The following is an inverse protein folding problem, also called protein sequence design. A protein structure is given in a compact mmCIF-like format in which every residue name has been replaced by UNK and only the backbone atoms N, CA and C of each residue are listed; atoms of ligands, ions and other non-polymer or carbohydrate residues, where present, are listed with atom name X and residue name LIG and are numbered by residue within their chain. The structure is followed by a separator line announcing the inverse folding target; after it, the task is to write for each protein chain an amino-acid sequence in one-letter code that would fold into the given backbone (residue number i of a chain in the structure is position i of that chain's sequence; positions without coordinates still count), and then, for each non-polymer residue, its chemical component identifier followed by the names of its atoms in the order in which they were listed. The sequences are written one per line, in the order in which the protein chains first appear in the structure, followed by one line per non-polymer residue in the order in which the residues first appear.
data_IF_303815211653
#
_entry.id   IF_303815211653
#
_cell.length_a   1.000
_cell.length_b   1.000
_cell.length_c   1.000
_cell.angle_alpha   90.00
_cell.angle_beta   90.00
_cell.angle_gamma   90.00
#
_symmetry.space_group_name_H-M   'P 1'
#
loop_
_entity.id
_entity.type
_entity.pdbx_description
1 polymer ?
#
# COMPACT_ATOMS: atom_id res chain seq x y z
N UNK A 1 -14.83 18.22 14.56
CA UNK A 1 -14.73 17.13 13.36
C UNK A 1 -14.28 18.43 12.15
N UNK A 2 -13.58 18.46 11.49
CA UNK A 2 -12.95 19.49 10.38
C UNK A 2 -13.72 18.82 9.49
N UNK A 3 -14.59 19.64 8.86
CA UNK A 3 -15.20 18.84 7.64
C UNK A 3 -13.92 19.10 6.40
N UNK A 4 -14.28 18.11 5.54
CA UNK A 4 -13.39 18.42 4.26
C UNK A 4 -13.27 19.51 3.68
N UNK A 5 -14.33 20.77 3.94
CA UNK A 5 -14.23 21.91 3.51
C UNK A 5 -12.88 22.58 4.41
N UNK A 6 -13.08 22.42 5.57
CA UNK A 6 -11.89 23.21 6.70
C UNK A 6 -10.72 22.86 6.32
N UNK A 7 -10.61 21.60 5.74
CA UNK A 7 -8.98 21.33 5.37
C UNK A 7 -8.64 21.77 3.72
N UNK A 8 -9.55 22.66 3.04
CA UNK A 8 -9.14 23.12 1.83
C UNK A 8 -9.89 22.09 0.74
N UNK A 9 -10.71 21.24 1.08
CA UNK A 9 -10.98 20.67 -0.41
C UNK A 9 -12.74 21.34 -0.76
N UNK A 10 -12.84 21.78 -1.66
CA UNK A 10 -13.76 22.53 -2.39
C UNK A 10 -14.84 21.50 -2.88
N UNK A 11 -14.71 20.38 -3.25
CA UNK A 11 -15.43 19.40 -3.03
C UNK A 11 -14.90 17.50 -3.27
N UNK A 12 -15.38 16.75 -2.97
CA UNK A 12 -14.73 15.28 -3.55
C UNK A 12 -16.14 14.78 -3.77
N UNK A 13 -16.15 14.46 -4.63
CA UNK A 13 -16.57 13.41 -6.12
C UNK A 13 -16.36 12.16 -5.15
N UNK A 14 -16.84 11.04 -4.45
CA UNK A 14 -16.62 9.94 -4.17
C UNK A 14 -17.68 9.64 -4.79
N UNK A 15 -17.49 8.59 -6.32
CA UNK A 15 -18.71 8.06 -6.81
C UNK A 15 -18.84 6.60 -5.69
N UNK A 16 -19.88 6.86 -4.92
CA UNK A 16 -20.68 5.82 -3.93
C UNK A 16 -21.37 4.96 -4.79
N UNK A 17 -20.68 4.07 -5.45
CA UNK A 17 -20.96 3.30 -6.32
C UNK A 17 -20.30 2.67 -7.60
N UNK A 18 -20.54 1.70 -8.26
CA UNK A 18 -19.57 1.09 -9.52
C UNK A 18 -20.06 2.60 -10.59
N UNK A 19 -19.47 2.11 -11.53
CA UNK A 19 -19.24 3.20 -12.76
C UNK A 19 -20.71 3.56 -13.62
N UNK A 20 -21.89 3.05 -13.00
CA UNK A 20 -22.94 3.05 -13.55
C UNK A 20 -23.89 3.84 -12.63
N UNK A 21 -22.94 4.12 -10.96
CA UNK A 21 -23.85 4.72 -10.09
C UNK A 21 -24.33 6.30 -10.06
N UNK A 22 -25.49 6.82 -9.67
CA UNK A 22 -25.88 8.29 -9.82
C UNK A 22 -24.76 8.42 -8.80
N UNK A 23 -24.40 9.81 -9.03
CA UNK A 23 -22.99 10.40 -7.99
C UNK A 23 -23.98 10.97 -6.86
N UNK A 24 -23.61 10.40 -6.07
CA UNK A 24 -24.25 11.57 -4.49
C UNK A 24 -23.18 12.10 -3.64
N UNK A 25 -24.42 13.63 -3.01
CA UNK A 25 -23.33 14.05 -2.08
C UNK A 25 -22.43 13.60 -1.14
N UNK A 26 -21.27 13.74 -1.06
CA UNK A 26 -20.44 12.70 -0.56
C UNK A 26 -19.87 14.16 0.44
N UNK A 27 -20.08 13.61 1.78
CA UNK A 27 -19.34 14.65 2.88
C UNK A 27 -17.99 13.40 3.38
N UNK A 28 -16.96 14.26 3.15
CA UNK A 28 -15.64 13.59 3.76
C UNK A 28 -15.01 14.15 5.40
N UNK A 29 -15.02 13.20 5.67
CA UNK A 29 -14.73 13.48 7.04
C UNK A 29 -12.82 12.69 7.63
N UNK A 30 -12.41 13.93 8.35
CA UNK A 30 -10.99 12.70 8.66
C UNK A 30 -11.50 12.63 9.64
N UNK A 31 -11.35 11.01 10.36
CA UNK A 31 -11.83 10.18 11.36
C UNK A 31 -10.76 9.73 12.03
N UNK A 32 -10.16 9.18 12.89
CA UNK A 32 -9.08 8.55 13.41
C UNK A 32 -10.19 6.90 13.66
N UNK A 33 -9.59 6.10 13.22
CA UNK A 33 -10.26 4.73 13.56
C UNK A 33 -10.75 4.68 15.44
N UNK A 34 -11.65 4.30 15.56
CA UNK A 34 -12.41 4.22 17.14
C UNK A 34 -13.92 2.85 16.76
N UNK A 35 -13.94 2.74 17.74
CA UNK A 35 -15.01 1.82 17.92
C UNK A 35 -16.10 2.54 17.73
N UNK A 36 -16.48 3.71 18.07
CA UNK A 36 -17.84 4.63 18.21
C UNK A 36 -18.09 5.34 17.24
N UNK A 37 -17.00 4.92 15.84
CA UNK A 37 -17.22 5.76 14.86
C UNK A 37 -18.12 5.22 13.87
N UNK A 38 -18.08 3.30 13.36
CA UNK A 38 -19.12 2.89 12.67
C UNK A 38 -20.32 3.51 12.69
N UNK A 39 -20.79 4.40 13.55
CA UNK A 39 -22.15 4.99 13.41
C UNK A 39 -21.99 6.75 13.01
N UNK A 40 -20.51 7.07 12.67
CA UNK A 40 -20.70 8.28 12.27
C UNK A 40 -19.64 8.39 10.60
N UNK A 41 -19.84 7.50 10.00
CA UNK A 41 -19.15 7.21 8.06
C UNK A 41 -20.02 5.76 7.86
N UNK A 42 -20.47 5.98 6.59
CA UNK A 42 -20.75 5.22 6.11
C UNK A 42 -19.70 3.61 5.01
N UNK A 43 -18.54 4.73 4.99
CA UNK A 43 -17.53 4.22 4.17
C UNK A 43 -16.29 4.87 4.51
N UNK A 44 -14.99 3.84 4.34
CA UNK A 44 -13.88 4.46 4.82
C UNK A 44 -13.04 4.43 3.52
N UNK A 45 -11.75 5.38 3.61
CA UNK A 45 -10.70 4.75 2.37
C UNK A 45 -9.33 4.52 3.37
N UNK A 46 -8.82 3.29 3.06
CA UNK A 46 -7.90 2.73 3.57
C UNK A 46 -7.46 1.78 2.73
N UNK A 47 -5.90 1.15 3.38
CA UNK A 47 -5.53 0.15 2.83
C UNK A 47 -6.22 -0.64 3.15
N UNK A 48 -6.26 -2.13 2.32
CA UNK A 48 -7.01 -3.27 2.75
C UNK A 48 -6.56 -4.28 4.14
N UNK A 49 -5.44 -3.61 4.26
CA UNK A 49 -4.49 -5.28 5.11
C UNK A 49 -4.86 -4.41 6.61
N UNK A 50 -5.24 -3.06 6.42
CA UNK A 50 -5.20 -2.46 8.45
C UNK A 50 -6.59 -1.93 8.98
N UNK A 51 -7.65 -1.20 8.56
CA UNK A 51 -8.35 -1.02 9.50
C UNK A 51 -9.67 -2.26 8.95
N UNK A 52 -10.05 -2.94 7.27
CA UNK A 52 -10.87 -3.84 7.37
C UNK A 52 -10.73 -4.82 8.20
N UNK A 53 -9.44 -5.20 8.39
CA UNK A 53 -8.77 -6.39 9.23
C UNK A 53 -9.18 -6.11 10.23
N UNK A 54 -9.14 -4.99 11.18
CA UNK A 54 -9.61 -4.53 12.52
C UNK A 54 -10.60 -4.70 12.58
N UNK A 55 -11.61 -4.68 11.52
CA UNK A 55 -13.14 -4.77 11.80
C UNK A 55 -13.31 -6.00 11.82
N UNK A 56 -13.08 -6.87 10.92
CA UNK A 56 -13.14 -8.65 10.63
C UNK A 56 -12.84 -8.80 11.78
N UNK A 57 -11.52 -8.73 12.55
CA UNK A 57 -11.35 -9.05 13.65
C UNK A 57 -12.42 -8.77 14.93
N UNK A 58 -13.09 -7.59 15.11
CA UNK A 58 -13.99 -7.44 15.95
C UNK A 58 -15.29 -8.09 15.22
N UNK A 59 -15.75 -8.46 14.63
CA UNK A 59 -17.11 -9.51 14.05
C UNK A 59 -17.97 -8.48 13.06
N UNK A 60 -17.34 -7.60 12.72
CA UNK A 60 -17.88 -6.35 11.52
C UNK A 60 -17.83 -7.62 10.19
N UNK A 61 -19.19 -7.18 9.50
CA UNK A 61 -19.20 -7.40 7.95
C UNK A 61 -18.27 -6.31 7.31
N UNK A 62 -17.23 -6.67 6.71
CA UNK A 62 -16.88 -5.62 5.63
C UNK A 62 -17.17 -6.16 4.01
N UNK A 63 -17.19 -5.07 3.78
CA UNK A 63 -17.21 -5.18 1.69
C UNK A 63 -15.97 -4.13 1.41
N UNK A 64 -14.93 -4.69 0.97
CA UNK A 64 -14.11 -4.02 0.26
C UNK A 64 -13.79 -4.22 -1.54
N UNK A 65 -13.43 -3.17 -1.60
CA UNK A 65 -12.90 -3.06 -3.03
C UNK A 65 -11.41 -2.24 -3.61
N UNK A 66 -10.70 -2.64 -4.56
CA UNK A 66 -9.33 -2.18 -4.78
C UNK A 66 -9.58 -0.80 -6.05
N UNK A 67 -9.06 0.55 -6.05
CA UNK A 67 -8.96 1.31 -6.67
C UNK A 67 -8.68 0.52 -8.16
N UNK A 68 -7.56 -0.33 -7.77
CA UNK A 68 -7.11 -1.04 -9.20
C UNK A 68 -7.66 -1.82 -10.10
N UNK A 69 -8.60 -2.24 -9.34
CA UNK A 69 -9.76 -3.03 -10.30
C UNK A 69 -10.67 -2.40 -10.67
N UNK A 70 -11.00 -0.44 -10.45
CA UNK A 70 -11.60 -0.11 -10.97
C UNK A 70 -10.89 1.30 -11.71
N UNK A 71 -9.86 0.77 -12.64
CA UNK A 71 -9.04 1.68 -13.35
C UNK A 71 -8.33 2.57 -12.95
N UNK A 72 -7.61 2.30 -11.93
CA UNK A 72 -7.23 3.70 -10.64
C UNK A 72 -5.84 2.78 -10.19
N UNK A 73 -5.36 2.32 -10.83
CA UNK A 73 -3.73 1.81 -10.79
C UNK A 73 -2.76 2.19 -10.20
N UNK A 74 -2.67 2.49 -8.53
CA UNK A 74 -1.56 3.13 -7.83
C UNK A 74 -0.52 2.48 -7.76
N UNK A 75 0.62 2.31 -7.84
CA UNK A 75 1.86 1.93 -7.09
C UNK A 75 1.99 2.77 -6.07
N UNK A 76 2.54 1.86 -4.57
CA UNK A 76 2.00 2.46 -3.58
C UNK A 76 3.13 1.85 -2.23
N UNK A 77 3.33 2.35 -1.38
CA UNK A 77 4.52 1.99 -0.20
C UNK A 77 5.63 1.93 -0.76
N UNK A 78 6.58 2.96 -1.19
CA UNK A 78 7.59 3.22 -2.38
C UNK A 78 8.95 3.00 -1.11
N UNK A 79 9.62 2.69 -1.72
CA UNK A 79 11.07 3.06 -0.69
C UNK A 79 11.43 4.86 -1.42
N UNK A 80 11.60 5.38 -0.84
CA UNK A 80 12.77 6.82 -0.67
C UNK A 80 13.62 7.02 -0.03
N UNK A 81 14.96 7.40 -0.52
CA UNK A 81 16.14 8.06 -0.66
C UNK A 81 16.70 9.35 -1.40
N UNK A 82 17.38 9.78 -0.81
CA UNK A 82 17.91 11.06 -1.23
C UNK A 82 18.53 10.39 -2.67
N UNK A 83 18.74 10.94 -4.01
CA UNK A 83 19.55 10.46 -4.71
C UNK A 83 20.89 10.73 -4.61
N UNK A 84 21.23 11.60 -3.45
CA UNK A 84 22.54 11.85 -3.08
C UNK A 84 23.34 10.24 -2.42
N UNK A 85 22.04 9.78 -1.74
CA UNK A 85 22.80 8.54 -1.02
C UNK A 85 22.58 7.08 -2.10
N UNK A 86 21.98 7.24 -2.91
CA UNK A 86 21.94 5.99 -4.10
C UNK A 86 23.18 6.38 -4.79
N UNK A 87 24.34 7.30 -5.10
CA UNK A 87 25.25 7.42 -5.48
C UNK A 87 26.22 7.14 -4.06
N UNK A 88 26.33 7.45 -2.95
CA UNK A 88 27.37 7.22 -1.83
C UNK A 88 27.12 6.23 -1.08
N UNK A 89 25.99 5.64 -0.86
CA UNK A 89 25.47 4.51 -0.02
C UNK A 89 24.82 3.56 -0.73
N UNK A 90 25.23 3.48 -2.13
CA UNK A 90 24.32 2.26 -2.55
C UNK A 90 24.84 0.81 -2.31
N UNK A 91 25.42 0.24 -1.61
CA UNK A 91 25.70 -0.45 -0.74
C UNK A 91 24.82 -1.26 0.17
N UNK A 92 24.68 0.00 0.94
CA UNK A 92 23.88 0.00 2.11
C UNK A 92 22.39 -0.02 1.79
N UNK A 93 22.00 0.55 0.58
CA UNK A 93 20.69 0.49 0.07
C UNK A 93 20.42 -1.14 -0.53
N UNK A 94 21.27 -1.54 -1.67
CA UNK A 94 21.10 -2.70 -2.14
C UNK A 94 20.64 -3.31 -0.44
N UNK A 95 21.73 -3.41 0.56
CA UNK A 95 21.60 -4.58 1.47
C UNK A 95 20.05 -4.56 2.07
N UNK A 96 19.48 -3.46 2.37
CA UNK A 96 18.12 -3.16 2.86
C UNK A 96 17.51 -4.20 1.93
N UNK A 97 17.42 -3.76 0.48
CA UNK A 97 16.56 -4.79 0.00
C UNK A 97 16.40 -5.35 -0.70
N UNK A 98 17.56 -6.52 -0.33
CA UNK A 98 17.84 -7.37 -0.35
C UNK A 98 17.21 -8.26 1.01
N UNK A 99 17.58 -7.88 2.20
CA UNK A 99 17.43 -8.25 3.16
C UNK A 99 15.71 -8.69 3.27
N UNK A 100 15.00 -7.27 2.64
CA UNK A 100 13.58 -7.42 2.92
C UNK A 100 12.71 -8.27 1.51
N UNK A 101 13.50 -8.20 -0.16
CA UNK A 101 13.00 -8.89 -0.64
C UNK A 101 12.87 -10.86 -0.25
N UNK A 102 14.08 -10.78 1.18
CA UNK A 102 14.56 -12.30 1.29
C UNK A 102 12.94 -12.30 2.23
N UNK A 103 12.92 -11.19 3.61
CA UNK A 103 11.93 -11.47 4.41
C UNK A 103 10.39 -11.67 3.74
N UNK A 104 9.92 -10.67 2.82
CA UNK A 104 8.86 -10.89 1.64
C UNK A 104 8.65 -12.53 1.34
N UNK A 105 9.81 -12.84 0.65
CA UNK A 105 9.73 -14.16 0.26
C UNK A 105 9.76 -15.10 1.33
N UNK A 106 10.03 -15.17 2.43
CA UNK A 106 9.73 -16.25 3.49
C UNK A 106 8.53 -16.04 4.21
N UNK A 107 7.80 -14.79 4.10
CA UNK A 107 6.64 -14.33 4.80
C UNK A 107 5.55 -15.27 4.36
N UNK A 108 5.20 -15.89 3.09
CA UNK A 108 3.94 -16.79 2.93
C UNK A 108 4.24 -17.98 3.31
N UNK A 109 5.40 -18.78 4.11
CA UNK A 109 5.63 -19.80 4.78
C UNK A 109 5.29 -19.40 6.01
N UNK A 110 5.58 -18.67 6.96
CA UNK A 110 4.83 -17.99 8.47
C UNK A 110 4.56 -16.72 8.56
N UNK A 111 3.63 -16.51 7.78
CA UNK A 111 2.64 -14.94 8.30
C UNK A 111 2.62 -14.62 9.31
N UNK A 112 2.65 -15.23 10.16
CA UNK A 112 2.73 -15.24 11.99
C UNK A 112 3.74 -14.29 12.24
N UNK A 113 4.69 -15.22 11.81
CA UNK A 113 5.99 -14.79 12.70
C UNK A 113 6.59 -13.21 12.50
N UNK A 114 6.60 -13.00 11.02
CA UNK A 114 6.91 -11.33 10.70
C UNK A 114 5.40 -10.36 11.99
N UNK A 115 4.63 -10.96 11.87
CA UNK A 115 3.07 -10.15 12.76
C UNK A 115 3.03 -10.29 14.37
N UNK A 116 3.94 -11.61 14.67
CA UNK A 116 4.62 -11.81 16.01
C UNK A 116 5.86 -10.60 16.45
N UNK A 117 6.92 -10.75 15.54
CA UNK A 117 8.10 -9.92 15.64
C UNK A 117 7.29 -8.33 15.84
N UNK A 118 6.87 -8.18 14.78
CA UNK A 118 5.73 -6.75 14.79
C UNK A 118 5.61 -5.97 16.05
N UNK A 119 4.40 -6.88 15.99
CA UNK A 119 3.41 -6.72 17.25
C UNK A 119 4.48 -6.73 19.05
N UNK A 120 5.05 -7.66 18.83
CA UNK A 120 5.36 -8.01 20.56
C UNK A 120 7.15 -7.98 20.95
N UNK A 121 7.71 -7.68 19.82
CA UNK A 121 9.37 -7.17 20.31
C UNK A 121 9.01 -5.88 19.63
N UNK A 122 9.69 -5.14 18.68
CA UNK A 122 9.69 -3.78 17.80
C UNK A 122 8.62 -2.93 17.59
N UNK A 123 7.32 -3.46 18.38
CA UNK A 123 6.38 -2.56 18.42
C UNK A 123 5.43 -2.84 19.04
N UNK A 124 6.12 -2.95 20.32
CA UNK A 124 5.54 -3.63 21.90
C UNK A 124 4.52 -2.60 22.05
N UNK A 125 4.79 -1.09 21.94
CA UNK A 125 4.70 0.38 22.39
C UNK A 125 3.75 0.90 22.00
N UNK A 126 3.27 0.29 20.52
CA UNK A 126 2.48 1.06 19.95
C UNK A 126 0.95 -0.18 20.09
N UNK A 127 0.67 -1.09 20.90
CA UNK A 127 -0.61 -1.37 21.20
C UNK A 127 -1.01 -2.32 19.88
N UNK A 128 -0.12 -3.23 19.15
CA UNK A 128 -1.06 -3.42 17.99
C UNK A 128 -1.11 -5.23 18.40
N UNK A 129 -2.44 -5.46 17.76
CA UNK A 129 -3.50 -6.36 18.27
C UNK A 129 -2.93 -7.44 17.16
N UNK A 130 -2.16 -8.57 18.08
CA UNK A 130 -1.30 -9.64 17.18
C UNK A 130 -2.16 -10.55 16.17
N UNK A 131 -3.65 -10.34 16.22
CA UNK A 131 -4.45 -10.98 15.43
C UNK A 131 -4.45 -9.92 13.88
N UNK A 132 -4.50 -9.08 13.93
CA UNK A 132 -4.65 -8.30 13.88
C UNK A 132 -3.84 -8.18 12.56
N UNK A 133 -2.49 -8.54 12.60
CA UNK A 133 -1.07 -8.12 12.37
C UNK A 133 -1.11 -9.29 11.59
N UNK A 134 -1.20 -10.50 12.25
CA UNK A 134 -1.63 -11.62 11.37
C UNK A 134 -2.21 -11.58 10.23
N UNK A 135 -3.26 -10.90 10.15
CA UNK A 135 -4.40 -10.59 9.24
C UNK A 135 -3.05 -9.84 7.73
N UNK A 136 -2.67 -8.73 8.51
CA UNK A 136 -2.52 -7.43 7.67
C UNK A 136 -0.95 -8.20 7.13
N UNK A 137 -0.25 -9.23 7.13
CA UNK A 137 0.76 -9.90 6.88
C UNK A 137 0.16 -10.94 5.91
N UNK A 138 -0.66 -11.71 6.07
CA UNK A 138 -1.34 -12.54 4.61
C UNK A 138 -1.89 -11.77 3.78
N UNK A 139 -2.45 -10.51 4.06
CA UNK A 139 -3.21 -9.83 3.19
C UNK A 139 -2.54 -9.03 2.08
N UNK A 140 -1.54 -8.42 2.46
CA UNK A 140 0.11 -8.17 2.11
C UNK A 140 0.48 -9.16 1.18
N UNK A 141 1.31 -9.93 1.55
CA UNK A 141 1.33 -11.46 0.74
C UNK A 141 0.64 -11.57 -0.74
N UNK A 142 -0.76 -11.29 -0.61
CA UNK A 142 -1.89 -11.70 -1.94
C UNK A 142 -1.95 -10.11 -2.55
N UNK A 143 -1.87 -9.38 -1.81
CA UNK A 143 -1.18 -7.91 -2.77
C UNK A 143 0.54 -7.98 -3.61
N UNK A 144 1.41 -8.37 -3.14
CA UNK A 144 2.70 -8.06 -3.50
C UNK A 144 2.83 -9.42 -4.05
N UNK A 145 2.78 -10.48 -3.79
CA UNK A 145 3.05 -11.65 -4.69
C UNK A 145 2.48 -12.17 -5.56
N UNK A 146 2.41 -11.26 -6.47
CA UNK A 146 1.60 -11.59 -8.30
C UNK A 146 2.08 -12.73 -8.85
N UNK A 147 1.54 -12.75 -10.18
CA UNK A 147 1.66 -13.33 -11.09
C UNK A 147 3.33 -12.28 -11.63
N UNK A 148 3.58 -11.61 -11.57
CA UNK A 148 4.33 -10.27 -12.25
C UNK A 148 6.03 -10.38 -11.08
N UNK A 149 5.28 -10.25 -10.27
CA UNK A 149 6.81 -10.14 -8.77
C UNK A 149 7.25 -11.29 -8.81
N UNK A 150 6.69 -12.49 -9.24
CA UNK A 150 7.17 -14.06 -9.30
C UNK A 150 7.54 -14.06 -10.87
N UNK A 151 7.84 -13.42 -11.70
CA UNK A 151 8.51 -13.45 -13.06
C UNK A 151 9.87 -12.50 -12.93
N UNK A 152 9.23 -11.27 -12.17
CA UNK A 152 10.48 -10.47 -12.58
C UNK A 152 10.88 -9.78 -11.14
N UNK A 153 10.56 -10.08 -9.81
CA UNK A 153 11.02 -10.12 -8.73
C UNK A 153 10.40 -8.71 -8.01
N UNK A 154 10.24 -9.20 -6.24
CA UNK A 154 9.47 -8.15 -5.59
C UNK A 154 10.35 -7.02 -5.97
N UNK A 155 9.50 -5.50 -5.76
CA UNK A 155 9.93 -4.62 -5.93
C UNK A 155 9.87 -4.38 -7.28
N UNK A 156 9.51 -4.75 -8.47
CA UNK A 156 10.01 -4.75 -9.72
C UNK A 156 8.50 -3.97 -10.24
N UNK A 157 8.48 -2.89 -11.13
CA UNK A 157 6.86 -2.57 -11.92
C UNK A 157 7.21 -2.98 -13.10
N UNK A 158 6.58 -3.29 -13.85
CA UNK A 158 6.63 -3.44 -15.36
C UNK A 158 6.01 -2.05 -16.15
N UNK A 159 6.95 -1.94 -17.04
CA UNK A 159 6.60 -0.65 -18.29
C UNK A 159 5.02 -0.29 -18.06
N UNK A 160 4.13 -1.42 -18.15
CA UNK A 160 2.35 -1.12 -18.36
C UNK A 160 2.27 -0.07 -17.27
N UNK A 161 2.43 -1.21 -16.03
CA UNK A 161 1.77 -0.58 -14.26
C UNK A 161 2.16 1.11 -14.48
N UNK A 162 3.86 1.58 -14.44
CA UNK A 162 4.40 2.88 -14.68
C UNK A 162 3.39 3.63 -15.86
N UNK A 163 3.45 3.26 -16.70
CA UNK A 163 2.42 4.00 -18.15
C UNK A 163 1.37 4.29 -17.29
N UNK A 164 0.22 3.52 -16.92
CA UNK A 164 -0.72 3.67 -16.44
C UNK A 164 -1.06 4.41 -14.86
N UNK A 165 -0.13 4.71 -14.27
CA UNK A 165 0.26 5.43 -13.35
C UNK A 165 0.38 6.33 -13.40
N UNK A 166 1.24 7.00 -14.24
CA UNK A 166 1.39 8.69 -14.80
C UNK A 166 0.59 8.76 -15.39
N UNK A 167 -0.93 7.97 -16.31
CA UNK A 167 -1.62 8.60 -16.96
C UNK A 167 -3.00 8.93 -15.81
N UNK A 168 -2.67 8.18 -14.63
CA UNK A 168 -4.07 7.99 -13.81
C UNK A 168 -3.59 9.66 -12.55
N UNK A 169 -2.20 9.66 -12.51
CA UNK A 169 -1.91 10.89 -12.01
C UNK A 169 -1.85 12.55 -12.88
N UNK A 170 -1.83 11.74 -14.32
CA UNK A 170 -2.25 13.12 -15.02
C UNK A 170 -3.84 13.31 -15.39
N UNK A 171 -4.59 12.49 -15.07
CA UNK A 171 -5.94 12.51 -14.62
C UNK A 171 -6.32 13.42 -13.32
N UNK A 172 -5.62 13.34 -12.28
CA UNK A 172 -5.92 14.06 -11.07
C UNK A 172 -4.97 15.40 -11.42
N UNK A 173 -4.54 15.72 -12.21
CA UNK A 173 -3.89 16.84 -12.54
C UNK A 173 -2.45 17.29 -12.05
N UNK A 174 -1.92 16.03 -11.95
CA UNK A 174 -0.08 16.05 -11.49
C UNK A 174 0.36 16.10 -12.87
N UNK A 175 1.26 16.61 -13.33
CA UNK A 175 2.03 16.74 -14.47
C UNK A 175 3.67 16.47 -14.01
N UNK A 176 3.86 15.09 -14.56
CA UNK A 176 4.95 14.20 -13.76
C UNK A 176 5.48 12.90 -14.89
N UNK A 177 7.05 12.89 -15.28
CA UNK A 177 7.44 11.85 -15.83
C UNK A 177 7.93 10.81 -15.40
N UNK A 178 7.64 9.44 -15.97
CA UNK A 178 8.31 8.21 -15.63
C UNK A 178 9.41 8.16 -14.97
N UNK A 179 10.61 8.95 -15.07
CA UNK A 179 11.90 9.30 -14.98
C UNK A 179 12.19 10.29 -13.64
N UNK A 180 11.05 11.01 -13.56
CA UNK A 180 11.09 11.84 -12.10
C UNK A 180 10.32 11.23 -10.98
N UNK A 181 9.60 10.20 -11.29
CA UNK A 181 8.80 9.27 -10.05
C UNK A 181 9.58 7.71 -10.37
N UNK A 182 10.32 7.47 -11.13
CA UNK A 182 10.13 5.90 -10.66
C UNK A 182 12.10 5.88 -11.14
N UNK A 183 12.87 5.43 -9.74
CA UNK A 183 14.40 4.95 -9.99
C UNK A 183 14.31 3.54 -9.88
N UNK A 184 14.18 2.33 -11.14
CA UNK A 184 14.58 1.56 -10.43
C UNK A 184 15.96 0.58 -10.84
N UNK A 185 16.70 1.38 -11.18
CA UNK A 185 18.09 0.82 -11.23
C UNK A 185 18.86 0.22 -10.28
N UNK A 186 18.52 0.23 -8.86
CA UNK A 186 19.26 -0.54 -7.75
C UNK A 186 18.50 -1.94 -7.23
N UNK A 187 17.19 -1.69 -8.05
CA UNK A 187 16.19 -2.82 -7.76
C UNK A 187 16.66 -3.87 -9.22
N UNK A 188 16.88 -3.19 -10.23
CA UNK A 188 17.27 -4.07 -11.18
C UNK A 188 18.71 -4.89 -10.71
N UNK A 189 19.70 -4.38 -10.65
CA UNK A 189 21.08 -4.34 -10.00
C UNK A 189 21.38 -5.48 -8.83
N UNK A 190 20.01 -5.39 -8.28
CA UNK A 190 19.78 -6.52 -7.02
C UNK A 190 19.56 -7.86 -6.97
N UNK A 191 18.15 -7.93 -8.39
CA UNK A 191 18.07 -9.51 -9.14
C UNK A 191 18.94 -9.53 -9.79
N UNK A 192 19.69 -8.43 -10.73
CA UNK A 192 20.48 -9.29 -11.55
C UNK A 192 21.95 -9.79 -10.83
N UNK A 193 22.43 -9.44 -9.66
CA UNK A 193 23.08 -9.87 -8.56
C UNK A 193 22.80 -11.04 -7.95
N UNK A 194 21.53 -11.13 -7.79
CA UNK A 194 20.84 -12.00 -6.95
C UNK A 194 19.99 -13.26 -7.31
N UNK A 195 20.38 -13.37 -8.65
CA UNK A 195 19.21 -14.64 -9.33
C UNK A 195 18.36 -15.51 -7.94
N UNK A 196 18.77 -16.16 -6.94
CA UNK A 196 18.24 -16.43 -6.14
C UNK A 196 17.07 -16.46 -4.85
N UNK A 197 16.94 -14.40 -5.48
CA UNK A 197 16.22 -14.12 -5.09
C UNK A 197 14.65 -13.85 -6.04
N UNK A 198 15.07 -14.11 -6.97
CA UNK A 198 13.24 -14.38 -8.23
C UNK A 198 12.89 -15.86 -7.44
#
# INVERSE_FOLDING_TARGET
MATGREAGFSRVNLIVGGPSATPQDTDVATVRPAPTHHRTVDSWFSFITDEPNLLRVRGCEVATFLLADHNFPLVSETYMVRTESIEAECDRIRAVLTADIRDQKDSPADPARGARLAATVHGRDLGLDEAEQVLESKDQNELGLTADTRANGLFTITGELIEENIRTLGIAGVDITAEELFDLSLINEVHEAKPDLL
#
